data_IF_462719050861
#
_entry.id   IF_462719050861
#
_cell.length_a   1.000
_cell.length_b   1.000
_cell.length_c   1.000
_cell.angle_alpha   90.00
_cell.angle_beta   90.00
_cell.angle_gamma   90.00
#
_symmetry.space_group_name_H-M   'P 1'
#
loop_
_entity.id
_entity.type
_entity.pdbx_description
1 polymer ?
#
# COMPACT_ATOMS: atom_id res chain seq x y z
N UNK A 1 2.74 -24.77 -6.35
CA UNK A 1 3.98 -24.01 -7.08
C UNK A 1 4.62 -22.97 -7.02
N UNK A 2 3.56 -22.10 -6.42
CA UNK A 2 4.75 -20.72 -6.10
C UNK A 2 5.98 -21.04 -5.58
N UNK A 3 6.05 -21.32 -4.11
CA UNK A 3 7.24 -21.76 -3.62
C UNK A 3 8.09 -22.44 -4.52
N UNK A 4 8.16 -23.36 -5.02
CA UNK A 4 9.20 -23.88 -6.04
C UNK A 4 9.56 -23.31 -6.88
N UNK A 5 8.64 -21.96 -7.53
CA UNK A 5 9.66 -21.36 -8.11
C UNK A 5 9.90 -20.33 -7.62
N UNK A 6 9.50 -19.85 -6.45
CA UNK A 6 10.65 -18.53 -5.52
C UNK A 6 12.00 -19.31 -5.49
N UNK A 7 11.87 -20.40 -4.91
CA UNK A 7 12.91 -21.60 -4.66
C UNK A 7 14.58 -21.52 -5.75
N UNK A 8 13.52 -22.08 -7.02
CA UNK A 8 14.52 -21.92 -8.12
C UNK A 8 14.61 -20.85 -8.82
N UNK A 9 14.00 -19.51 -8.99
CA UNK A 9 14.17 -18.36 -9.80
C UNK A 9 14.71 -17.21 -9.10
N UNK A 10 13.79 -17.27 -7.61
CA UNK A 10 13.90 -16.20 -6.92
C UNK A 10 13.68 -14.61 -7.12
N UNK A 11 12.51 -15.11 -8.34
CA UNK A 11 11.82 -13.38 -8.45
C UNK A 11 10.60 -12.77 -7.52
N UNK A 12 10.70 -12.10 -7.26
CA UNK A 12 10.34 -11.71 -6.11
C UNK A 12 8.57 -10.96 -6.34
N UNK A 13 7.88 -11.08 -6.91
CA UNK A 13 6.60 -10.95 -7.66
C UNK A 13 6.07 -12.25 -7.55
N UNK A 14 6.74 -13.35 -7.44
CA UNK A 14 6.09 -14.60 -6.82
C UNK A 14 5.61 -15.00 -5.31
N UNK A 15 6.27 -14.31 -4.44
CA UNK A 15 5.81 -14.46 -3.45
C UNK A 15 4.48 -13.63 -2.73
N UNK A 16 4.20 -12.60 -3.98
CA UNK A 16 3.15 -11.48 -3.41
C UNK A 16 2.05 -12.70 -4.28
N UNK A 17 2.62 -13.17 -6.00
CA UNK A 17 1.42 -13.76 -6.21
C UNK A 17 0.90 -15.39 -5.30
N UNK A 18 1.74 -15.98 -4.63
CA UNK A 18 1.65 -16.69 -3.65
C UNK A 18 0.50 -16.15 -2.81
N UNK A 19 0.98 -15.24 -1.81
CA UNK A 19 0.25 -14.76 -1.00
C UNK A 19 -1.25 -14.03 -1.69
N UNK A 20 -1.67 -14.28 -2.69
CA UNK A 20 -2.63 -13.06 -3.69
C UNK A 20 -3.47 -15.00 -3.51
N UNK A 21 -2.89 -16.03 -4.38
CA UNK A 21 -3.63 -17.07 -4.14
C UNK A 21 -4.38 -17.53 -2.58
N UNK A 22 -3.37 -17.26 -1.85
CA UNK A 22 -3.72 -17.95 -0.62
C UNK A 22 -4.44 -17.45 -0.05
N UNK A 23 -4.98 -15.75 -0.39
CA UNK A 23 -6.17 -14.82 0.10
C UNK A 23 -7.03 -15.43 -0.59
N UNK A 24 -7.00 -15.54 -2.31
CA UNK A 24 -7.91 -16.26 -2.59
C UNK A 24 -8.74 -17.00 -2.85
N UNK A 25 -7.93 -17.92 -2.18
CA UNK A 25 -8.48 -19.36 -1.60
C UNK A 25 -9.46 -19.35 -0.73
N UNK A 26 -9.05 -18.30 0.39
CA UNK A 26 -9.28 -17.62 1.57
C UNK A 26 -10.61 -17.49 1.74
N UNK A 27 -10.87 -16.63 0.19
CA UNK A 27 -11.93 -15.78 -0.07
C UNK A 27 -12.83 -16.91 -0.59
N UNK A 28 -12.66 -17.62 -1.55
CA UNK A 28 -13.21 -18.47 -2.71
C UNK A 28 -13.72 -19.48 -1.69
N UNK A 29 -13.12 -20.10 -0.61
CA UNK A 29 -13.52 -20.79 0.38
C UNK A 29 -14.92 -20.32 1.35
N UNK A 30 -15.42 -19.43 1.97
CA UNK A 30 -15.79 -18.27 2.37
C UNK A 30 -17.10 -18.04 1.49
N UNK A 31 -16.83 -17.39 0.16
CA UNK A 31 -18.09 -17.21 -0.44
C UNK A 31 -18.89 -18.69 -1.02
N UNK A 32 -17.63 -20.17 -1.16
CA UNK A 32 -18.70 -21.11 -1.20
C UNK A 32 -19.59 -21.29 -0.69
N UNK A 33 -19.19 -21.26 0.92
CA UNK A 33 -19.71 -21.59 2.30
C UNK A 33 -20.85 -21.09 2.49
N UNK A 34 -20.75 -20.04 1.85
CA UNK A 34 -22.46 -18.89 1.97
C UNK A 34 -23.48 -18.96 1.27
N UNK A 35 -22.90 -19.84 -0.05
CA UNK A 35 -23.83 -19.67 -0.99
C UNK A 35 -24.68 -18.85 -1.32
N UNK A 36 -26.03 -19.15 -1.37
CA UNK A 36 -26.85 -18.33 -1.80
C UNK A 36 -27.04 -16.58 -1.34
N UNK A 37 -26.14 -16.80 0.09
CA UNK A 37 -26.29 -15.73 0.62
C UNK A 37 -25.19 -14.34 0.68
N UNK A 38 -24.63 -14.54 -0.34
CA UNK A 38 -23.14 -14.19 -0.45
C UNK A 38 -23.41 -12.62 -0.60
N UNK A 39 -25.04 -12.23 -1.18
CA UNK A 39 -25.23 -10.77 -1.93
C UNK A 39 -25.48 -10.04 -0.19
N UNK A 40 -26.40 -11.23 0.53
CA UNK A 40 -26.63 -9.98 1.95
C UNK A 40 -25.33 -10.35 3.38
N UNK A 41 -24.16 -11.24 2.51
CA UNK A 41 -22.80 -10.96 3.44
C UNK A 41 -21.50 -10.20 2.93
N UNK A 42 -22.02 -9.05 1.98
CA UNK A 42 -20.93 -8.72 1.23
C UNK A 42 -20.23 -7.95 2.19
N UNK A 43 -20.60 -7.14 3.07
CA UNK A 43 -19.70 -6.66 4.66
C UNK A 43 -19.09 -7.49 5.37
N UNK A 44 -19.28 -8.83 5.31
CA UNK A 44 -18.54 -9.82 5.67
C UNK A 44 -17.00 -10.53 5.16
N UNK A 45 -17.58 -10.14 3.85
CA UNK A 45 -16.49 -10.71 2.65
C UNK A 45 -15.17 -9.85 2.48
N UNK A 46 -15.47 -8.26 2.48
CA UNK A 46 -15.24 -7.07 2.88
C UNK A 46 -14.04 -6.58 3.77
N UNK A 47 -15.12 -7.46 5.43
CA UNK A 47 -14.06 -7.39 6.41
C UNK A 47 -12.55 -8.78 6.20
N UNK A 48 -12.99 -9.97 5.53
CA UNK A 48 -12.53 -10.64 5.59
C UNK A 48 -11.03 -10.26 4.54
N UNK A 49 -11.23 -9.88 3.46
CA UNK A 49 -10.23 -9.05 2.51
C UNK A 49 -9.36 -7.82 3.36
N UNK A 50 -10.15 -7.04 3.71
CA UNK A 50 -9.85 -6.11 4.85
C UNK A 50 -8.64 -6.32 5.69
N UNK A 51 -8.92 -7.58 6.53
CA UNK A 51 -8.04 -8.86 7.37
C UNK A 51 -7.10 -9.02 6.82
N UNK A 52 -7.02 -9.87 5.86
CA UNK A 52 -5.93 -10.66 4.46
C UNK A 52 -5.46 -9.49 4.02
N UNK A 53 -5.49 -8.26 3.82
CA UNK A 53 -4.75 -7.45 3.44
C UNK A 53 -3.65 -6.38 4.66
N UNK A 54 -4.26 -6.08 5.81
CA UNK A 54 -4.03 -6.36 6.97
C UNK A 54 -2.36 -7.12 7.17
N UNK A 55 -2.71 -8.45 6.84
CA UNK A 55 -2.07 -9.32 7.54
C UNK A 55 -0.96 -9.65 6.12
N UNK A 56 -0.95 -8.96 5.30
CA UNK A 56 -0.40 -8.97 4.00
C UNK A 56 0.55 -8.08 3.95
N UNK A 57 -0.06 -6.51 4.38
CA UNK A 57 0.76 -5.50 4.91
C UNK A 57 1.84 -5.97 5.92
N UNK A 58 1.35 -6.79 7.30
CA UNK A 58 2.40 -7.06 8.31
C UNK A 58 3.12 -8.03 7.86
N UNK A 59 3.28 -9.03 6.93
CA UNK A 59 4.20 -9.66 6.88
C UNK A 59 5.42 -8.96 5.47
N UNK A 60 4.66 -8.16 4.37
CA UNK A 60 5.67 -7.42 3.60
C UNK A 60 6.39 -6.01 4.56
N UNK A 61 6.23 -5.92 5.84
CA UNK A 61 6.80 -5.09 6.76
C UNK A 61 8.07 -5.57 7.45
N UNK A 62 7.66 -7.63 7.82
CA UNK A 62 8.51 -8.36 8.61
C UNK A 62 9.32 -8.46 7.26
N UNK A 63 9.50 -9.03 6.43
CA UNK A 63 10.43 -8.60 5.03
C UNK A 63 11.15 -7.73 4.66
N UNK A 64 10.70 -6.21 5.06
CA UNK A 64 11.48 -4.55 4.85
C UNK A 64 12.19 -4.61 5.98
N UNK A 65 11.67 -5.52 7.25
CA UNK A 65 12.62 -4.98 8.76
C UNK A 65 13.90 -6.18 8.21
N UNK A 66 13.68 -7.37 7.73
CA UNK A 66 14.53 -8.23 7.59
C UNK A 66 16.11 -8.01 6.64
N UNK A 67 15.79 -6.73 6.13
CA UNK A 67 16.76 -6.55 4.79
C UNK A 67 17.02 -4.22 5.48
N UNK A 68 17.43 -3.95 6.43
CA UNK A 68 17.48 -2.87 6.72
C UNK A 68 18.81 -2.29 5.57
N UNK A 69 20.02 -3.01 5.33
CA UNK A 69 20.87 -2.30 4.97
C UNK A 69 20.25 -1.90 3.33
N UNK A 70 18.81 -2.92 2.52
CA UNK A 70 18.76 -3.16 1.31
C UNK A 70 19.72 -3.79 0.30
N UNK A 71 20.32 -5.01 0.69
CA UNK A 71 21.29 -5.72 -0.03
C UNK A 71 20.96 -6.43 -0.71
N UNK A 72 19.84 -6.95 -0.20
CA UNK A 72 19.63 -8.61 -0.97
C UNK A 72 18.14 -8.41 -1.72
N UNK A 73 17.33 -8.95 -2.29
CA UNK A 73 16.39 -9.35 -3.23
C UNK A 73 15.33 -9.50 -2.09
N UNK A 74 15.24 -9.30 -0.47
CA UNK A 74 14.15 -9.29 0.17
C UNK A 74 13.42 -7.46 0.55
N UNK A 75 14.12 -6.54 -0.12
CA UNK A 75 13.65 -5.53 -0.43
C UNK A 75 12.62 -5.50 -1.54
N UNK A 76 12.64 -6.57 -2.73
CA UNK A 76 12.37 -6.29 -3.90
C UNK A 76 11.00 -7.40 -3.57
N UNK A 77 10.89 -7.98 -2.76
CA UNK A 77 9.50 -9.15 -2.19
C UNK A 77 8.64 -8.20 -1.40
N UNK A 78 9.23 -7.51 -0.34
CA UNK A 78 8.19 -6.66 0.11
C UNK A 78 7.51 -5.50 -0.36
N UNK A 79 8.19 -4.85 -1.38
CA UNK A 79 7.32 -4.09 -2.87
C UNK A 79 6.34 -4.51 -2.78
N UNK A 80 6.29 -5.92 -3.96
CA UNK A 80 5.25 -6.49 -4.42
C UNK A 80 4.22 -6.96 -2.99
N UNK A 81 4.56 -7.28 -2.24
CA UNK A 81 3.84 -7.16 -1.09
C UNK A 81 3.18 -6.41 -0.61
N UNK A 82 3.66 -5.45 -1.04
CA UNK A 82 2.86 -3.98 -0.33
C UNK A 82 1.81 -3.59 -1.17
N UNK A 83 2.13 -3.95 -2.59
CA UNK A 83 1.70 -3.84 -3.71
C UNK A 83 -0.16 -4.25 -3.93
N UNK A 84 0.26 -5.85 -3.29
CA UNK A 84 -0.65 -6.44 -3.06
C UNK A 84 -1.57 -5.63 -2.27
N UNK A 85 -1.07 -5.79 -0.86
CA UNK A 85 -2.16 -5.54 0.06
C UNK A 85 -2.77 -4.03 0.02
N UNK A 86 -1.99 -2.98 -0.41
CA UNK A 86 -2.94 -1.91 -0.61
C UNK A 86 -4.04 -1.65 -1.18
N UNK A 87 -4.36 -2.42 -1.99
CA UNK A 87 -6.28 -2.75 -2.93
C UNK A 87 -7.00 -3.54 -1.71
N UNK A 88 -6.42 -4.30 -0.86
CA UNK A 88 -7.05 -5.11 -0.13
C UNK A 88 -7.28 -4.41 1.18
N UNK A 89 -6.57 -3.32 1.11
CA UNK A 89 -7.21 -2.44 2.62
C UNK A 89 -7.87 -1.21 1.78
N UNK A 90 -7.51 -0.69 0.97
CA UNK A 90 -7.91 0.73 0.89
C UNK A 90 -9.32 0.58 0.00
N UNK A 91 -9.41 -0.94 -0.85
CA UNK A 91 -10.87 -1.08 -1.28
C UNK A 91 -12.00 -1.51 -0.72
N UNK A 92 -11.95 -1.72 0.70
CA UNK A 92 -12.80 -2.33 1.58
C UNK A 92 -13.14 -1.27 2.20
N UNK A 93 -11.98 -0.83 2.93
CA UNK A 93 -12.48 0.34 3.59
C UNK A 93 -13.22 1.81 3.14
N UNK A 94 -13.27 1.84 1.56
CA UNK A 94 -13.63 2.78 0.91
C UNK A 94 -15.18 2.38 0.58
N UNK A 95 -15.53 1.01 0.73
CA UNK A 95 -16.79 0.82 0.32
C UNK A 95 -17.39 0.48 1.34
N UNK A 96 -16.88 -0.02 2.65
CA UNK A 96 -17.61 -0.01 3.93
C UNK A 96 -18.04 1.02 4.12
N UNK A 97 -17.34 2.24 4.11
CA UNK A 97 -17.89 2.94 4.30
C UNK A 97 -18.89 4.19 3.47
N UNK A 98 -19.00 3.82 2.14
CA UNK A 98 -20.38 4.34 1.32
C UNK A 98 -19.55 5.12 0.78
N UNK A 99 -18.42 5.18 0.60
CA UNK A 99 -17.65 6.73 -0.11
C UNK A 99 -18.01 6.53 -1.84
N UNK A 100 -18.16 5.06 -2.12
CA UNK A 100 -18.00 4.61 -3.55
C UNK A 100 -19.58 5.28 -4.10
N UNK A 101 -20.57 5.05 -3.31
CA UNK A 101 -21.91 5.72 -4.07
C UNK A 101 -22.62 6.75 -3.16
N UNK A 102 -21.29 7.88 -3.10
CA UNK A 102 -21.76 9.22 -2.19
C UNK A 102 -22.46 9.01 -1.10
N UNK A 103 -22.59 7.93 0.16
CA UNK A 103 -23.24 8.08 1.15
C UNK A 103 -22.60 8.23 2.21
N UNK A 104 -21.68 8.93 2.23
CA UNK A 104 -20.09 8.91 3.23
C UNK A 104 -20.56 10.29 3.82
N UNK A 105 -20.87 10.18 5.18
CA UNK A 105 -20.48 11.05 6.20
C UNK A 105 -19.17 12.24 6.20
N UNK A 106 -19.24 13.48 6.55
CA UNK A 106 -17.91 13.63 6.92
C UNK A 106 -16.97 12.80 7.78
N UNK A 107 -17.70 12.43 8.62
CA UNK A 107 -16.90 11.71 9.22
C UNK A 107 -16.10 10.57 8.73
N UNK A 108 -16.60 9.91 7.70
CA UNK A 108 -15.71 8.71 7.18
C UNK A 108 -15.03 9.12 6.06
N UNK A 109 -15.43 10.23 5.65
CA UNK A 109 -14.13 11.28 5.11
C UNK A 109 -13.16 11.03 5.72
N UNK A 110 -12.88 12.00 6.99
CA UNK A 110 -11.92 12.17 7.72
C UNK A 110 -10.96 10.45 8.09
N UNK A 111 -12.07 9.63 7.93
CA UNK A 111 -11.10 8.37 8.22
C UNK A 111 -10.43 7.62 7.09
N UNK A 112 -11.08 8.31 6.08
CA UNK A 112 -9.93 7.49 4.80
C UNK A 112 -9.01 8.57 4.86
N UNK A 113 -8.47 9.74 4.87
CA UNK A 113 -7.81 10.98 5.05
C UNK A 113 -6.66 10.29 5.79
N UNK A 114 -7.24 10.39 6.83
CA UNK A 114 -6.67 9.51 7.87
C UNK A 114 -6.01 7.89 7.80
N UNK A 115 -6.60 7.32 6.87
CA UNK A 115 -5.79 6.19 6.54
C UNK A 115 -4.84 6.41 5.49
N UNK A 116 -4.59 6.99 4.55
CA UNK A 116 -3.97 7.78 3.44
C UNK A 116 -2.80 8.47 4.25
N UNK A 117 -2.96 9.33 5.21
CA UNK A 117 -1.80 9.45 6.07
C UNK A 117 -1.35 8.34 6.73
N UNK A 118 -1.37 7.52 7.36
CA UNK A 118 -0.90 6.16 7.92
C UNK A 118 -0.40 5.73 6.85
N UNK A 119 -0.29 5.65 5.69
CA UNK A 119 0.10 5.09 4.69
C UNK A 119 1.25 5.68 3.82
N UNK A 120 1.03 6.81 4.41
CA UNK A 120 1.89 7.99 3.57
C UNK A 120 3.54 8.13 4.53
N UNK A 121 2.63 8.41 5.64
CA UNK A 121 4.23 8.30 6.53
C UNK A 121 4.39 6.81 6.50
N UNK A 122 3.95 5.47 6.41
CA UNK A 122 4.51 4.34 6.86
C UNK A 122 5.40 3.95 5.60
N UNK A 123 4.91 4.51 4.26
CA UNK A 123 5.74 4.80 3.01
C UNK A 123 6.91 5.63 3.59
N UNK A 124 7.17 6.40 3.51
CA UNK A 124 8.23 7.58 4.29
C UNK A 124 9.01 7.16 5.21
N UNK A 125 8.80 6.31 6.39
CA UNK A 125 9.48 5.79 7.65
C UNK A 125 10.07 4.14 6.61
N UNK A 126 9.56 3.77 5.82
CA UNK A 126 10.18 2.29 5.07
C UNK A 126 11.10 2.96 4.14
N UNK A 127 10.75 4.49 3.71
CA UNK A 127 11.62 5.02 2.29
C UNK A 127 11.24 4.07 1.13
N UNK A 128 10.10 4.03 0.69
CA UNK A 128 9.00 3.45 -0.29
C UNK A 128 8.26 4.27 -1.04
N UNK A 129 8.69 4.69 -1.76
CA UNK A 129 8.38 5.27 -3.30
C UNK A 129 6.80 4.86 -3.92
N UNK A 130 7.41 3.05 -4.13
CA UNK A 130 6.40 2.07 -4.37
C UNK A 130 5.05 2.61 -3.84
N UNK A 131 4.85 2.57 -2.34
CA UNK A 131 3.93 2.11 -2.04
C UNK A 131 2.85 3.31 -2.21
N UNK A 132 3.18 4.70 -2.36
CA UNK A 132 2.38 6.11 -3.35
C UNK A 132 2.06 5.56 -4.75
N UNK A 133 2.75 4.82 -5.54
CA UNK A 133 1.92 4.52 -6.56
C UNK A 133 1.00 3.49 -6.75
N UNK A 134 1.12 2.30 -5.41
CA UNK A 134 0.13 1.95 -5.40
C UNK A 134 -1.32 2.01 -4.73
N UNK A 135 -1.40 3.26 -4.04
CA UNK A 135 -2.41 4.07 -3.53
C UNK A 135 -2.49 5.20 -4.83
N UNK A 136 -2.06 5.26 -5.65
CA UNK A 136 -2.28 6.40 -6.61
C UNK A 136 -3.57 6.24 -7.56
N UNK A 137 -4.15 4.87 -7.54
CA UNK A 137 -5.20 5.11 -8.31
C UNK A 137 -6.39 5.42 -7.91
N UNK A 138 -6.75 4.95 -6.11
CA UNK A 138 -7.54 5.15 -5.61
C UNK A 138 -7.77 6.80 -5.43
N UNK A 139 -6.09 7.31 -5.04
CA UNK A 139 -6.49 8.99 -5.15
C UNK A 139 -7.10 9.51 -6.13
N UNK A 140 -6.65 8.71 -7.12
CA UNK A 140 -6.96 9.65 -9.03
C UNK A 140 -8.75 9.53 -8.71
N UNK A 141 -9.30 7.97 -8.23
CA UNK A 141 -10.65 7.92 -8.41
C UNK A 141 -11.41 9.02 -7.52
N UNK A 142 -10.72 9.18 -6.21
CA UNK A 142 -11.66 10.05 -5.22
C UNK A 142 -11.55 11.59 -5.81
N UNK A 143 -10.76 12.08 -6.21
CA UNK A 143 -10.72 13.30 -6.74
C UNK A 143 -11.18 13.28 -8.15
N UNK A 144 -11.05 12.93 -8.95
CA UNK A 144 -11.92 12.31 -10.00
C UNK A 144 -13.69 12.52 -9.49
N UNK A 145 -14.26 11.78 -8.65
CA UNK A 145 -15.20 11.93 -8.14
C UNK A 145 -16.00 13.39 -7.23
N UNK A 146 -14.73 13.62 -6.83
CA UNK A 146 -14.63 15.29 -6.45
C UNK A 146 -15.18 15.79 -7.16
N UNK A 147 -14.53 16.35 -8.19
CA UNK A 147 -14.46 16.74 -8.85
C UNK A 147 -16.18 17.26 -10.12
N UNK A 148 -16.25 15.67 -10.40
CA UNK A 148 -17.49 15.62 -11.01
C UNK A 148 -18.94 16.29 -9.85
N UNK A 149 -18.48 16.38 -8.77
CA UNK A 149 -19.64 16.98 -8.15
C UNK A 149 -19.84 18.10 -8.13
N UNK A 150 -18.57 18.70 -8.21
CA UNK A 150 -18.35 20.45 -8.31
C UNK A 150 -18.78 20.82 -9.96
N UNK A 151 -18.93 20.20 -11.08
CA UNK A 151 -19.91 20.30 -12.27
C UNK A 151 -18.51 21.03 -13.20
N UNK A 152 -17.48 21.05 -13.45
CA UNK A 152 -16.68 21.95 -14.18
C UNK A 152 -15.56 20.83 -14.84
N UNK A 153 -15.85 19.66 -15.51
CA UNK A 153 -15.45 18.61 -16.04
C UNK A 153 -13.87 18.97 -17.01
N UNK A 154 -14.18 19.96 -17.96
CA UNK A 154 -12.72 19.87 -18.70
C UNK A 154 -11.48 20.76 -17.44
N UNK A 155 -12.23 22.00 -17.35
CA UNK A 155 -10.86 22.74 -16.72
C UNK A 155 -10.02 21.71 -15.53
N UNK A 156 -11.05 20.87 -14.53
CA UNK A 156 -10.35 19.72 -13.64
C UNK A 156 -9.60 18.89 -13.55
N UNK A 157 -9.40 18.77 -14.67
CA UNK A 157 -8.91 17.04 -15.28
C UNK A 157 -7.22 17.61 -15.06
N UNK A 158 -6.88 18.91 -16.21
CA UNK A 158 -5.28 19.17 -16.16
C UNK A 158 -5.22 19.82 -14.61
N UNK A 159 -6.18 20.54 -14.10
CA UNK A 159 -5.68 21.28 -12.61
C UNK A 159 -5.46 19.97 -11.64
N UNK A 160 -5.79 18.86 -11.80
CA UNK A 160 -5.52 17.80 -10.60
C UNK A 160 -4.55 17.07 -11.34
N UNK A 161 -4.26 16.88 -12.25
CA UNK A 161 -3.25 16.09 -13.07
C UNK A 161 -2.14 16.64 -12.79
N UNK A 162 -2.02 18.17 -12.93
CA UNK A 162 -0.93 19.19 -12.45
C UNK A 162 -1.21 19.57 -10.83
N UNK A 163 -1.73 19.26 -10.21
CA UNK A 163 -1.78 19.40 -8.52
C UNK A 163 -1.01 18.25 -7.83
N UNK A 164 -1.44 17.07 -8.96
CA UNK A 164 -0.97 15.76 -8.32
C UNK A 164 -0.24 15.35 -8.42
N UNK A 165 0.31 15.50 -9.69
CA UNK A 165 1.36 15.31 -10.35
C UNK A 165 2.96 16.18 -9.98
N UNK A 166 2.62 17.74 -9.53
CA UNK A 166 3.50 18.52 -8.69
C UNK A 166 3.77 17.91 -7.60
N UNK A 167 2.60 17.57 -6.62
CA UNK A 167 2.60 17.44 -5.67
C UNK A 167 4.02 15.85 -5.07
N UNK A 168 3.59 15.14 -6.30
CA UNK A 168 4.58 13.83 -6.00
C UNK A 168 6.11 13.96 -6.84
N UNK A 169 6.17 15.06 -7.52
CA UNK A 169 7.58 15.19 -7.83
C UNK A 169 8.05 15.68 -7.03
N UNK A 170 7.29 16.90 -6.24
CA UNK A 170 7.96 17.57 -5.26
C UNK A 170 8.02 16.50 -3.85
N UNK A 171 7.45 15.62 -3.45
CA UNK A 171 7.45 14.73 -2.68
C UNK A 171 9.00 13.97 -3.14
N UNK A 172 9.05 13.41 -4.26
CA UNK A 172 9.77 12.55 -5.21
C UNK A 172 11.47 13.35 -4.82
N UNK A 173 11.43 14.74 -4.88
CA UNK A 173 12.61 15.57 -4.99
C UNK A 173 13.23 16.14 -3.31
N UNK A 174 12.14 15.81 -2.64
CA UNK A 174 12.36 16.33 -1.15
C UNK A 174 12.14 15.29 -0.23
N UNK A 175 12.25 13.81 -0.70
CA UNK A 175 11.84 12.57 -0.09
C UNK A 175 12.59 11.87 0.94
N UNK A 176 14.03 12.42 0.58
CA UNK A 176 15.12 12.75 2.19
C UNK A 176 14.43 13.46 3.38
N UNK A 177 14.61 14.83 3.02
CA UNK A 177 14.23 15.50 3.63
C UNK A 177 12.97 15.00 4.71
N UNK A 178 11.70 14.70 3.51
CA UNK A 178 11.10 14.37 4.45
C UNK A 178 10.52 13.11 5.35
N UNK A 179 12.01 12.15 4.92
CA UNK A 179 11.40 10.55 5.56
C UNK A 179 12.57 11.17 6.81
N UNK A 180 13.45 12.03 7.04
CA UNK A 180 14.39 12.30 8.33
C UNK A 180 13.60 13.09 9.04
N UNK A 181 12.37 13.90 8.68
CA UNK A 181 11.23 14.65 9.53
C UNK A 181 10.38 13.77 10.00
N UNK A 182 9.58 12.88 9.66
CA UNK A 182 9.38 11.69 9.99
C UNK A 182 9.88 10.31 10.76
N UNK A 183 11.31 10.44 10.57
CA UNK A 183 11.89 9.31 11.27
C UNK A 183 12.47 9.45 12.65
N UNK A 184 13.58 10.73 12.81
CA UNK A 184 13.83 11.61 13.66
C UNK A 184 13.19 11.49 14.93
N UNK A 185 11.69 11.70 15.19
CA UNK A 185 10.71 11.54 16.17
C UNK A 185 10.42 10.18 16.87
N UNK A 186 10.92 9.04 16.06
CA UNK A 186 10.52 8.03 16.30
C UNK A 186 11.50 7.10 17.50
N UNK A 187 10.99 6.22 18.42
CA UNK A 187 11.33 5.35 19.51
C UNK A 187 12.41 5.01 19.05
N UNK A 188 13.42 4.87 19.57
CA UNK A 188 14.50 3.92 19.20
C UNK A 188 14.93 2.89 18.95
N UNK A 189 13.29 1.83 19.38
CA UNK A 189 13.39 0.40 19.31
C UNK A 189 12.45 0.20 17.54
N UNK A 190 11.74 1.45 16.99
CA UNK A 190 11.62 1.36 15.82
C UNK A 190 12.52 1.77 14.93
N UNK A 191 13.16 2.77 15.37
CA UNK A 191 14.29 3.04 14.32
C UNK A 191 15.26 2.02 14.32
N UNK A 192 16.09 1.30 15.04
CA UNK A 192 16.37 -0.05 15.01
C UNK A 192 15.82 -0.88 14.11
N UNK A 193 14.43 -0.59 13.24
CA UNK A 193 13.61 -1.69 12.34
C UNK A 193 13.73 -1.22 11.05
N UNK A 194 13.75 0.54 10.72
CA UNK A 194 14.02 1.31 9.75
C UNK A 194 14.98 0.96 9.06
N UNK A 195 15.18 1.42 7.51
CA UNK A 195 16.42 1.49 6.68
C UNK A 195 17.19 2.67 7.12
N UNK A 196 18.35 2.08 7.12
CA UNK A 196 19.73 2.97 7.80
C UNK A 196 19.65 4.72 7.13
N UNK A 197 19.56 5.83 7.57
CA UNK A 197 19.58 7.31 7.55
C UNK A 197 20.34 7.61 7.03
N UNK A 198 21.91 7.03 7.20
CA UNK A 198 22.97 7.43 6.41
C UNK A 198 23.42 6.60 6.20
N UNK A 199 23.69 6.20 4.48
CA UNK A 199 24.25 5.52 4.13
C UNK A 199 25.70 6.15 3.54
N UNK A 200 26.79 5.84 4.71
CA UNK A 200 28.21 5.94 3.77
C UNK A 200 28.60 5.33 2.76
N UNK A 201 28.90 5.90 1.97
CA UNK A 201 28.50 4.75 0.60
C UNK A 201 29.57 3.39 1.03
N UNK A 202 29.28 2.38 0.90
CA UNK A 202 29.85 1.08 1.01
C UNK A 202 30.41 0.54 -0.23
N UNK A 203 32.08 0.36 -0.10
CA UNK A 203 32.61 0.17 -1.21
C UNK A 203 32.58 -1.34 -1.51
N UNK A 204 31.82 -1.19 -2.96
CA UNK A 204 31.51 -2.43 -3.89
C UNK A 204 32.37 -3.71 -3.45
N UNK A 205 32.25 -4.55 -2.79
CA UNK A 205 32.91 -5.62 -2.62
C UNK A 205 32.36 -6.35 -4.05
N UNK A 206 34.16 -6.90 -4.56
CA UNK A 206 33.51 -7.97 -5.50
C UNK A 206 33.12 -8.87 -5.31
N UNK A 207 32.30 -9.88 -6.11
CA UNK A 207 31.66 -11.11 -6.21
C UNK A 207 32.99 -12.46 -6.31
N UNK A 208 32.48 -12.79 -5.12
CA UNK A 208 33.51 -14.23 -5.71
C UNK A 208 32.34 -14.87 -5.77
#
# INVERSE_FOLDING_TARGET
AAWLHWKRFRVPITVAAGAASVAGIVVALVVAALGERVESAQNLILGLVLLLGIGTFLFAMWWDSSDRARLTRRSDVAFWLHLLAAPMIVHPVFTLLGLNDGRATIGEGLVVILLYVVIGLTALAIDRRALLVSALAYVLYALNRLFEQFGAVELNVALTALVIGSALLMLSAFWHQARSTVVRPLPPGLKERLPLTDRTAAIPQPAA
#
